data_IF_109486537763
#
_entry.id   IF_109486537763
#
_cell.length_a   1.000
_cell.length_b   1.000
_cell.length_c   1.000
_cell.angle_alpha   90.00
_cell.angle_beta   90.00
_cell.angle_gamma   90.00
#
_symmetry.space_group_name_H-M   'P 1'
#
loop_
_entity.id
_entity.type
_entity.pdbx_description
1 polymer ?
#
# COMPACT_ATOMS: atom_id res chain seq x y z
N UNK A 1 -2.72 22.74 -35.18
CA UNK A 1 -2.21 22.17 -33.62
C UNK A 1 -1.08 21.11 -33.95
N UNK A 2 0.07 21.49 -33.48
CA UNK A 2 1.30 20.52 -33.18
C UNK A 2 1.11 19.31 -32.62
N UNK A 3 0.49 17.91 -32.76
CA UNK A 3 0.47 16.92 -31.84
C UNK A 3 2.21 16.62 -31.10
N UNK A 4 2.89 16.79 -31.71
CA UNK A 4 4.33 16.91 -30.88
C UNK A 4 4.19 17.86 -29.38
N UNK A 5 3.40 18.54 -29.43
CA UNK A 5 3.69 20.02 -28.13
C UNK A 5 2.60 19.43 -26.90
N UNK A 6 1.71 18.82 -27.26
CA UNK A 6 0.40 18.54 -27.06
C UNK A 6 1.21 17.06 -26.48
N UNK A 7 2.26 16.14 -26.70
CA UNK A 7 2.79 15.32 -25.97
C UNK A 7 4.18 15.54 -25.24
N UNK A 8 4.72 16.35 -25.42
CA UNK A 8 5.66 16.97 -24.35
C UNK A 8 5.07 17.71 -23.19
N UNK A 9 4.16 18.49 -23.74
CA UNK A 9 3.49 18.87 -22.55
C UNK A 9 2.87 17.64 -21.10
N UNK A 10 2.20 16.84 -21.84
CA UNK A 10 1.84 15.54 -20.47
C UNK A 10 2.96 14.81 -20.31
N UNK A 11 3.96 14.48 -20.73
CA UNK A 11 5.01 14.04 -20.35
C UNK A 11 5.33 14.82 -19.06
N UNK A 12 6.00 16.38 -18.97
CA UNK A 12 6.11 17.11 -17.76
C UNK A 12 5.46 16.87 -16.61
N UNK A 13 3.94 17.12 -17.56
CA UNK A 13 3.00 16.85 -15.91
C UNK A 13 2.73 15.77 -15.30
N UNK A 14 3.13 14.57 -15.95
CA UNK A 14 3.39 12.85 -15.18
C UNK A 14 4.62 13.32 -14.06
N UNK A 15 5.98 13.72 -14.73
CA UNK A 15 6.93 13.70 -13.97
C UNK A 15 6.48 14.77 -12.26
N UNK A 16 5.88 15.82 -12.43
CA UNK A 16 5.76 16.83 -11.48
C UNK A 16 4.45 16.00 -10.10
N UNK A 17 3.88 14.52 -10.70
CA UNK A 17 3.21 14.45 -9.77
C UNK A 17 3.91 12.90 -8.74
N UNK A 18 5.04 12.85 -8.81
CA UNK A 18 5.65 12.30 -7.95
C UNK A 18 6.44 12.71 -6.94
N UNK A 19 6.96 14.08 -6.93
CA UNK A 19 7.04 14.26 -6.02
C UNK A 19 6.04 14.92 -4.48
N UNK A 20 5.53 15.20 -4.91
CA UNK A 20 3.98 15.31 -4.05
C UNK A 20 3.92 13.84 -3.26
N UNK A 21 4.49 12.70 -3.45
CA UNK A 21 4.25 12.12 -2.67
C UNK A 21 4.72 12.00 -1.18
N UNK A 22 3.60 12.74 -0.11
CA UNK A 22 4.19 12.67 1.02
C UNK A 22 3.59 11.33 1.80
N UNK A 23 4.46 10.28 1.57
CA UNK A 23 4.17 9.24 2.53
C UNK A 23 4.67 10.00 4.29
N UNK A 24 3.30 9.79 4.83
CA UNK A 24 3.83 9.93 6.41
C UNK A 24 4.88 9.09 6.55
N UNK A 25 5.81 9.94 7.21
CA UNK A 25 7.02 9.21 7.70
C UNK A 25 6.86 9.22 9.21
N UNK A 26 6.93 7.90 8.90
CA UNK A 26 7.06 6.77 10.83
C UNK A 26 8.21 7.57 11.52
N UNK A 27 7.81 8.10 12.15
CA UNK A 27 9.15 8.99 13.17
C UNK A 27 8.62 8.55 14.81
N UNK A 28 9.65 8.50 15.67
CA UNK A 28 10.13 8.41 16.79
C UNK A 28 11.24 9.30 17.03
N UNK A 29 11.48 9.97 18.71
CA UNK A 29 11.83 10.76 18.91
C UNK A 29 13.97 10.11 19.05
N UNK A 30 14.54 10.47 18.99
CA UNK A 30 16.13 9.80 18.91
C UNK A 30 16.33 8.85 18.43
N UNK A 31 15.59 8.26 17.18
CA UNK A 31 16.02 7.00 16.24
C UNK A 31 16.31 7.85 15.13
N UNK A 32 17.09 7.02 14.59
CA UNK A 32 17.72 7.00 13.12
C UNK A 32 16.45 7.02 12.10
N UNK A 33 16.33 7.41 10.79
CA UNK A 33 15.25 6.60 9.74
C UNK A 33 15.64 5.19 9.26
N UNK A 34 16.86 5.05 9.36
CA UNK A 34 16.99 3.40 9.04
C UNK A 34 16.05 2.44 9.65
N UNK A 35 16.31 3.00 11.52
CA UNK A 35 15.38 1.86 12.06
C UNK A 35 13.83 1.88 11.83
N UNK A 36 13.32 3.01 11.47
CA UNK A 36 12.02 3.03 11.32
C UNK A 36 11.87 2.41 9.72
N UNK A 37 12.23 2.53 8.82
CA UNK A 37 12.58 2.10 7.36
C UNK A 37 12.68 0.14 7.97
N UNK A 38 13.66 -0.09 8.66
CA UNK A 38 13.46 -1.71 8.87
C UNK A 38 12.31 -2.32 9.85
N UNK A 39 12.00 -1.26 10.81
CA UNK A 39 10.64 -1.41 11.37
C UNK A 39 9.56 -1.66 10.65
N UNK A 40 9.44 -0.87 9.81
CA UNK A 40 8.39 -1.22 8.99
C UNK A 40 8.11 -2.26 7.46
N UNK A 41 9.65 -2.27 7.28
CA UNK A 41 9.47 -3.80 6.84
C UNK A 41 9.40 -5.19 7.20
N UNK A 42 9.66 -5.02 8.60
CA UNK A 42 9.65 -6.15 9.56
C UNK A 42 8.06 -6.10 9.53
N UNK A 43 7.06 -5.17 9.89
CA UNK A 43 5.67 -4.97 10.42
C UNK A 43 4.85 -5.60 9.25
N UNK A 44 5.08 -4.71 7.86
CA UNK A 44 4.76 -5.24 6.85
C UNK A 44 4.65 -6.67 6.10
N UNK A 45 5.73 -7.58 6.53
CA UNK A 45 6.24 -8.91 6.58
C UNK A 45 4.90 -9.62 7.71
N UNK A 46 5.13 -9.71 8.45
CA UNK A 46 4.22 -9.71 9.86
C UNK A 46 2.69 -9.59 9.33
N UNK A 47 2.25 -8.42 8.26
CA UNK A 47 0.83 -7.91 8.69
C UNK A 47 0.66 -8.73 7.07
N UNK A 48 1.67 -9.10 6.12
CA UNK A 48 1.25 -10.06 4.79
C UNK A 48 1.13 -11.36 5.41
N UNK A 49 1.99 -12.04 6.31
CA UNK A 49 1.84 -13.52 7.03
C UNK A 49 0.68 -13.38 7.34
N UNK A 50 -0.28 -12.72 8.37
CA UNK A 50 -1.23 -12.96 9.11
C UNK A 50 -2.34 -12.56 7.94
N UNK A 51 -2.37 -12.12 7.01
CA UNK A 51 -3.58 -11.71 6.12
C UNK A 51 -3.70 -12.74 4.86
N UNK A 52 -2.47 -13.75 5.03
CA UNK A 52 -2.24 -14.97 3.32
C UNK A 52 -3.66 -15.78 3.44
N UNK A 53 -4.13 -16.32 4.86
CA UNK A 53 -5.72 -16.79 5.03
C UNK A 53 -7.08 -16.42 4.51
N UNK A 54 -6.87 -15.13 4.58
CA UNK A 54 -8.11 -14.59 4.25
C UNK A 54 -8.66 -14.75 2.55
N UNK A 55 -9.70 -15.07 2.66
CA UNK A 55 -10.48 -15.03 0.82
C UNK A 55 -10.90 -16.46 0.73
N UNK A 56 -10.21 -17.83 1.06
CA UNK A 56 -10.18 -18.97 0.44
C UNK A 56 -11.64 -19.20 0.64
N UNK A 57 -12.32 -18.98 0.75
CA UNK A 57 -13.79 -19.74 1.13
C UNK A 57 -15.36 -19.26 0.47
N UNK A 58 -14.99 -18.40 -0.48
CA UNK A 58 -16.03 -17.61 -1.03
C UNK A 58 -15.83 -18.65 -2.85
N UNK A 59 -15.81 -19.85 -3.32
CA UNK A 59 -16.75 -20.20 -4.93
C UNK A 59 -17.83 -19.35 -5.36
N UNK A 60 -17.84 -18.19 -6.05
CA UNK A 60 -18.31 -17.81 -7.00
C UNK A 60 -18.87 -18.84 -7.96
N UNK A 61 -19.89 -19.13 -8.60
CA UNK A 61 -20.97 -19.69 -9.33
C UNK A 61 -20.67 -19.06 -10.89
N UNK A 62 -20.09 -18.10 -10.67
CA UNK A 62 -20.00 -17.42 -12.18
C UNK A 62 -18.03 -17.03 -12.67
N UNK A 63 -18.21 -16.74 -13.04
CA UNK A 63 -16.91 -15.95 -13.59
C UNK A 63 -16.78 -14.43 -13.05
N UNK A 64 -17.83 -13.56 -13.83
CA UNK A 64 -17.75 -13.00 -13.44
C UNK A 64 -17.78 -12.26 -11.83
N UNK A 65 -19.05 -13.15 -11.40
CA UNK A 65 -18.47 -13.25 -9.52
C UNK A 65 -17.51 -13.93 -9.02
N UNK A 66 -16.98 -14.34 -9.24
CA UNK A 66 -15.29 -14.79 -8.74
C UNK A 66 -14.16 -14.17 -8.85
N UNK A 67 -14.47 -13.35 -10.23
CA UNK A 67 -13.64 -11.79 -10.31
C UNK A 67 -14.28 -10.47 -9.24
N UNK A 68 -14.91 -10.34 -9.10
CA UNK A 68 -15.55 -9.09 -8.05
C UNK A 68 -15.23 -9.81 -6.50
N UNK A 69 -15.70 -10.71 -6.27
CA UNK A 69 -15.57 -11.62 -4.98
C UNK A 69 -13.51 -11.00 -4.68
N UNK A 70 -12.85 -11.48 -5.58
CA UNK A 70 -11.21 -11.06 -5.95
C UNK A 70 -10.93 -9.71 -5.28
N UNK A 71 -11.52 -9.25 -6.12
CA UNK A 71 -11.39 -7.75 -5.73
C UNK A 71 -11.65 -7.17 -5.06
N UNK A 72 -13.05 -7.57 -4.35
CA UNK A 72 -13.54 -7.44 -2.93
C UNK A 72 -12.77 -8.14 -1.63
N UNK A 73 -12.53 -9.17 -1.94
CA UNK A 73 -11.28 -10.06 -1.26
C UNK A 73 -9.89 -9.24 -0.94
N UNK A 74 -9.59 -8.48 -2.12
CA UNK A 74 -8.07 -8.11 -2.50
C UNK A 74 -8.38 -6.59 -1.42
N UNK A 75 -9.26 -5.96 -1.84
CA UNK A 75 -9.61 -4.99 -1.09
C UNK A 75 -9.73 -4.63 0.38
N UNK A 76 -10.02 -5.75 1.11
CA UNK A 76 -10.37 -6.00 2.85
C UNK A 76 -8.94 -6.55 3.07
N UNK A 77 -8.30 -7.32 2.93
CA UNK A 77 -6.97 -7.81 2.76
C UNK A 77 -6.02 -6.73 2.66
N UNK A 78 -6.15 -6.06 1.84
CA UNK A 78 -5.58 -4.64 1.75
C UNK A 78 -5.51 -3.51 3.20
N UNK A 79 -6.71 -3.58 3.32
CA UNK A 79 -7.16 -2.52 4.77
C UNK A 79 -6.80 -3.51 5.81
N UNK A 80 -6.84 -4.57 5.89
CA UNK A 80 -6.22 -5.24 7.14
C UNK A 80 -4.90 -5.07 7.51
N UNK A 81 -3.76 -5.69 6.27
CA UNK A 81 -2.72 -5.69 6.03
C UNK A 81 -2.10 -3.70 6.76
N UNK A 82 -2.94 -2.88 6.35
CA UNK A 82 -2.48 -1.51 6.54
C UNK A 82 -2.65 -1.27 7.89
N UNK A 83 -3.87 -1.88 8.37
CA UNK A 83 -4.23 -1.75 10.17
C UNK A 83 -3.40 -2.21 10.86
N UNK A 84 -2.91 -3.53 10.45
CA UNK A 84 -1.85 -4.38 11.04
C UNK A 84 -0.46 -3.73 10.85
N UNK A 85 0.17 -3.17 10.03
CA UNK A 85 1.55 -2.64 9.52
C UNK A 85 1.24 -1.15 10.78
N UNK A 86 0.26 -0.60 10.60
CA UNK A 86 0.00 0.63 11.53
C UNK A 86 0.32 -0.22 12.97
N UNK A 87 -0.78 -0.60 13.64
CA UNK A 87 -0.58 -1.25 14.30
C UNK A 87 0.89 -1.32 15.38
N UNK A 88 1.64 -2.65 14.47
CA UNK A 88 3.10 -3.02 14.38
C UNK A 88 3.80 -1.55 15.02
N UNK A 89 3.71 -1.05 13.85
CA UNK A 89 5.07 0.20 13.72
C UNK A 89 4.15 1.14 15.37
N UNK A 90 3.46 1.24 15.97
CA UNK A 90 2.76 2.19 17.31
C UNK A 90 3.12 1.39 17.97
N UNK A 91 3.17 -0.20 18.16
CA UNK A 91 4.02 -0.81 19.22
C UNK A 91 5.21 -0.99 19.35
N UNK A 92 5.83 -0.62 18.12
CA UNK A 92 7.27 0.05 18.24
C UNK A 92 7.40 0.80 18.44
N UNK A 93 7.01 1.63 19.10
CA UNK A 93 6.79 3.33 19.56
C UNK A 93 6.98 4.19 18.05
N UNK A 94 6.86 3.82 16.81
CA UNK A 94 6.59 4.93 16.08
C UNK A 94 5.36 5.33 15.41
N UNK A 95 5.13 7.10 15.42
CA UNK A 95 4.11 7.54 15.13
C UNK A 95 4.16 8.41 13.65
#
# INVERSE_FOLDING_TARGET
MNTRILTAAFAVSLMLASCASSNKQWVKDGTPRSEADQALADCKYQAEAATIGIGGNTRSKTWGGAVSDGIADGVVRGMDEAELTKSCMMAKGFA
#
